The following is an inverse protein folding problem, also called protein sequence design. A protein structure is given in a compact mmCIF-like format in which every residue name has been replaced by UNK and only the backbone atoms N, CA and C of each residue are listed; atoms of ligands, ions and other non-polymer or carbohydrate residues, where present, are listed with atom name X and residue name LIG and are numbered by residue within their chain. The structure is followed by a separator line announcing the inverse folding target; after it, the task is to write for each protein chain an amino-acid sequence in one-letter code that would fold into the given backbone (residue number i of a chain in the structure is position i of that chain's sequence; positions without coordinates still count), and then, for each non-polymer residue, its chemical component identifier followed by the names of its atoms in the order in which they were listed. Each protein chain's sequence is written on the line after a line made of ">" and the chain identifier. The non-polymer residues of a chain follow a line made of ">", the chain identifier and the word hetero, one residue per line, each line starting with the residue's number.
data_IF_436698983485
#
_entry.id   IF_436698983485
#
_cell.length_a   1.000
_cell.length_b   1.000
_cell.length_c   1.000
_cell.angle_alpha   90.00
_cell.angle_beta   90.00
_cell.angle_gamma   90.00
#
_symmetry.space_group_name_H-M   'P 1'
#
loop_
_entity.id
_entity.type
_entity.pdbx_description
1 polymer ?
#
# COMPACT_ATOMS: atom_id res chain seq x y z
N UNK A 1 9.45 -9.58 10.77
CA UNK A 1 9.59 -10.10 9.90
C UNK A 1 11.15 -9.82 9.89
N UNK A 2 11.27 -11.39 9.16
CA UNK A 2 13.14 -11.50 9.01
C UNK A 2 13.64 -10.32 7.89
N UNK A 3 14.77 -9.87 7.87
CA UNK A 3 15.07 -9.00 7.25
C UNK A 3 15.07 -9.63 5.23
N UNK A 4 15.26 -10.85 4.71
CA UNK A 4 15.01 -11.38 3.44
C UNK A 4 13.57 -10.94 3.34
N UNK A 5 12.42 -11.06 4.35
CA UNK A 5 10.93 -10.91 3.52
C UNK A 5 10.88 -9.19 3.55
N UNK A 6 11.44 -8.18 4.52
CA UNK A 6 11.28 -7.10 4.37
C UNK A 6 11.63 -6.35 3.27
N UNK A 7 13.10 -6.97 2.92
CA UNK A 7 14.03 -6.35 0.86
C UNK A 7 13.29 -7.11 0.07
N UNK A 8 12.54 -8.37 0.30
CA UNK A 8 11.46 -8.79 -1.01
C UNK A 8 10.69 -8.20 -1.23
N UNK A 9 9.57 -7.80 -0.25
CA UNK A 9 8.45 -7.21 -0.12
C UNK A 9 8.69 -5.73 -0.45
N UNK A 10 9.96 -5.12 -0.18
CA UNK A 10 10.18 -3.03 -0.33
C UNK A 10 10.45 -3.74 -2.09
N UNK A 11 11.60 -4.33 -2.70
CA UNK A 11 11.61 -4.68 -4.19
C UNK A 11 10.25 -4.62 -4.90
N UNK A 12 8.94 -5.27 -3.95
CA UNK A 12 8.08 -5.75 -4.94
C UNK A 12 7.44 -4.46 -5.02
N UNK A 13 7.08 -4.19 -3.34
CA UNK A 13 6.35 -2.58 -3.70
C UNK A 13 7.51 -1.89 -4.54
N UNK A 14 8.35 -0.99 -5.08
CA UNK A 14 9.29 -0.27 -5.66
C UNK A 14 8.75 -1.09 -7.24
N UNK A 15 8.75 -1.99 -7.28
CA UNK A 15 8.67 -2.33 -8.89
C UNK A 15 6.97 -2.28 -9.17
N UNK A 16 5.82 -2.78 -8.21
CA UNK A 16 4.61 -2.37 -8.75
C UNK A 16 4.39 -0.82 -8.89
N UNK A 17 5.34 0.25 -8.29
CA UNK A 17 5.11 1.79 -8.31
C UNK A 17 4.92 1.85 -9.92
N UNK A 18 5.96 1.50 -10.62
CA UNK A 18 5.48 1.70 -12.09
C UNK A 18 5.34 1.49 -12.92
N UNK A 19 4.13 0.43 -12.37
CA UNK A 19 3.01 0.07 -13.21
C UNK A 19 1.48 0.77 -13.17
N UNK A 20 1.27 1.17 -11.68
CA UNK A 20 0.28 1.82 -10.96
C UNK A 20 -0.14 3.29 -12.00
N UNK A 21 0.30 3.55 -12.47
CA UNK A 21 -0.44 4.50 -13.36
C UNK A 21 -1.48 4.26 -14.71
N UNK A 22 -1.18 2.92 -15.16
CA UNK A 22 -1.86 2.79 -15.65
C UNK A 22 -2.78 1.39 -15.30
N UNK A 23 -2.75 1.32 -14.36
CA UNK A 23 -3.46 0.05 -13.26
C UNK A 23 -5.11 0.38 -12.84
N UNK A 24 -6.40 -0.79 -12.80
CA UNK A 24 -7.12 -0.23 -12.36
C UNK A 24 -7.70 -1.43 -11.56
N UNK A 25 -9.37 -0.82 -10.86
CA UNK A 25 -9.44 -1.62 -10.01
C UNK A 25 -9.87 -3.10 -10.40
N UNK A 26 -9.75 -3.52 -11.48
CA UNK A 26 -9.78 -5.02 -12.20
C UNK A 26 -8.07 -5.75 -11.63
N UNK A 27 -7.16 -5.16 -11.41
CA UNK A 27 -6.23 -5.55 -11.53
C UNK A 27 -5.69 -5.97 -10.13
N UNK A 28 -6.35 -5.16 -8.94
CA UNK A 28 -6.38 -5.26 -7.79
C UNK A 28 -7.76 -6.53 -7.40
N UNK A 29 -8.35 -6.82 -8.33
CA UNK A 29 -9.25 -7.78 -7.92
C UNK A 29 -8.69 -9.24 -8.39
N UNK A 30 -7.81 -9.15 -9.60
CA UNK A 30 -7.36 -9.95 -10.09
C UNK A 30 -6.52 -10.62 -8.87
N UNK A 31 -5.68 -9.68 -8.19
CA UNK A 31 -4.42 -9.78 -7.48
C UNK A 31 -4.84 -11.07 -5.82
N UNK A 32 -6.07 -10.29 -5.73
CA UNK A 32 -6.63 -10.83 -4.78
C UNK A 32 -7.20 -12.77 -5.39
N UNK A 33 -7.78 -12.62 -6.28
CA UNK A 33 -8.13 -13.65 -7.34
C UNK A 33 -6.96 -15.02 -6.71
N UNK A 34 -5.74 -14.34 -7.72
CA UNK A 34 -4.45 -14.94 -7.20
C UNK A 34 -4.17 -15.52 -5.70
N UNK A 35 -4.36 -14.44 -5.03
CA UNK A 35 -4.32 -14.71 -3.59
C UNK A 35 -5.14 -15.90 -3.31
N UNK A 36 -6.04 -15.59 -3.05
CA UNK A 36 -7.03 -16.99 -3.04
C UNK A 36 -7.04 -18.59 -3.38
N UNK A 37 -6.19 -18.24 -4.43
CA UNK A 37 -5.84 -19.49 -5.24
C UNK A 37 -4.27 -19.88 -4.22
N UNK A 38 -4.08 -19.05 -4.09
CA UNK A 38 -2.29 -19.43 -2.52
C UNK A 38 -3.06 -19.71 -1.55
N UNK A 39 -3.65 -19.50 -1.28
CA UNK A 39 -5.00 -19.61 0.56
C UNK A 39 -5.27 -20.92 0.04
N UNK A 40 -5.80 -21.07 -0.85
CA UNK A 40 -6.55 -22.53 -0.76
C UNK A 40 -5.51 -23.87 -1.09
N UNK A 41 -4.40 -23.60 -1.26
CA UNK A 41 -3.62 -24.70 -2.09
C UNK A 41 -2.32 -24.54 -1.39
N UNK A 42 -2.09 -25.56 0.16
CA UNK A 42 -0.99 -25.39 0.45
C UNK A 42 0.14 -26.19 -0.66
N UNK A 43 0.69 -26.54 -0.94
CA UNK A 43 1.20 -27.67 -2.45
C UNK A 43 1.65 -26.26 -2.72
N UNK A 44 0.89 -25.32 -3.36
CA UNK A 44 1.32 -24.06 -4.47
C UNK A 44 2.23 -23.20 -3.67
N UNK A 45 1.50 -22.99 -2.06
CA UNK A 45 2.42 -21.71 -1.40
C UNK A 45 4.25 -22.86 -1.04
N UNK A 46 3.58 -23.53 -1.01
CA UNK A 46 5.20 -24.27 -0.80
C UNK A 46 5.88 -24.68 -1.81
N UNK A 47 5.33 -25.28 -3.02
CA UNK A 47 6.55 -24.77 -3.97
C UNK A 47 6.79 -23.35 -4.61
N UNK A 48 6.28 -22.28 -4.52
CA UNK A 48 6.41 -20.64 -5.01
C UNK A 48 7.94 -20.00 -4.21
N UNK A 49 7.42 -20.49 -2.55
CA UNK A 49 8.14 -20.36 -1.00
C UNK A 49 9.30 -21.23 -1.11
N UNK A 50 9.63 -21.81 -1.81
CA UNK A 50 10.75 -22.88 -1.02
C UNK A 50 11.93 -22.74 -1.89
N UNK A 51 13.06 -22.47 -1.22
CA UNK A 51 14.42 -21.92 -1.12
C UNK A 51 15.21 -22.43 -1.87
N UNK A 52 15.02 -23.94 -2.11
CA UNK A 52 15.92 -24.83 -3.31
C UNK A 52 15.21 -24.13 -4.49
N UNK A 53 14.17 -23.73 -5.02
CA UNK A 53 13.66 -23.79 -6.22
C UNK A 53 14.30 -22.32 -6.87
N UNK A 54 14.29 -22.66 -8.40
CA UNK A 54 15.18 -21.44 -9.25
C UNK A 54 13.61 -20.25 -9.01
N UNK A 55 14.42 -18.84 -9.45
CA UNK A 55 13.79 -18.16 -9.65
C UNK A 55 12.60 -18.21 -10.81
N UNK A 56 13.23 -18.45 -12.21
CA UNK A 56 12.99 -19.18 -13.24
C UNK A 56 11.64 -20.24 -13.26
N UNK A 57 12.12 -21.30 -12.40
CA UNK A 57 11.30 -22.05 -12.23
C UNK A 57 9.58 -21.77 -11.58
N UNK A 58 9.75 -21.09 -10.40
CA UNK A 58 8.85 -20.23 -9.91
C UNK A 58 8.06 -19.31 -10.65
N UNK A 59 8.71 -18.62 -11.69
CA UNK A 59 7.78 -17.69 -11.98
C UNK A 59 7.04 -18.32 -13.24
N UNK A 60 7.58 -19.63 -13.90
CA UNK A 60 7.40 -20.45 -15.13
C UNK A 60 5.90 -21.00 -14.31
N UNK A 61 5.81 -21.79 -13.20
CA UNK A 61 4.76 -21.94 -12.32
C UNK A 61 3.45 -20.97 -12.41
N UNK A 62 3.82 -20.21 -11.89
CA UNK A 62 3.06 -18.83 -12.10
C UNK A 62 2.45 -18.60 -13.55
N UNK A 63 3.15 -18.41 -13.98
CA UNK A 63 2.84 -18.30 -15.60
C UNK A 63 1.79 -19.40 -16.08
N UNK A 64 1.98 -20.48 -16.28
CA UNK A 64 1.59 -21.99 -16.22
C UNK A 64 -0.15 -21.74 -15.62
N UNK A 65 -0.17 -21.27 -14.54
CA UNK A 65 -1.30 -21.59 -13.99
C UNK A 65 -2.07 -20.09 -14.35
N UNK A 66 -2.11 -19.34 -14.62
CA UNK A 66 -2.69 -18.08 -14.31
C UNK A 66 -2.73 -16.95 -15.68
N UNK A 67 -1.91 -17.58 -17.00
CA UNK A 67 -1.77 -17.33 -18.02
C UNK A 67 -3.32 -17.39 -18.89
N UNK A 68 -3.96 -15.78 -19.45
CA UNK A 68 -5.52 -16.44 -19.68
C UNK A 68 -6.60 -16.57 -18.75
N UNK A 69 -6.25 -16.50 -17.60
CA UNK A 69 -6.92 -16.63 -16.25
C UNK A 69 -6.66 -15.04 -15.77
N UNK A 70 -6.44 -14.41 -15.96
CA UNK A 70 -5.95 -13.03 -14.98
C UNK A 70 -5.27 -12.51 -16.40
N UNK A 71 -5.02 -10.74 -16.02
CA UNK A 71 -4.45 -9.85 -17.12
C UNK A 71 -3.14 -10.28 -16.88
N UNK A 72 -2.42 -10.02 -18.02
CA UNK A 72 -0.96 -10.13 -17.90
C UNK A 72 0.24 -9.33 -16.81
N UNK A 73 -0.96 -8.27 -16.48
CA UNK A 73 0.43 -7.48 -15.68
C UNK A 73 -0.13 -8.25 -13.96
N UNK A 74 -1.34 -9.08 -13.78
CA UNK A 74 -1.55 -9.78 -12.65
C UNK A 74 -0.46 -10.57 -12.58
N UNK A 75 -0.44 -11.60 -13.94
CA UNK A 75 0.53 -12.84 -13.82
C UNK A 75 2.16 -12.39 -13.55
N UNK A 76 2.51 -10.79 -14.32
CA UNK A 76 3.51 -10.56 -14.13
C UNK A 76 4.21 -10.04 -12.79
N UNK A 77 3.17 -9.22 -11.79
CA UNK A 77 3.74 -8.82 -10.42
C UNK A 77 3.68 -10.19 -9.97
N UNK A 78 2.79 -11.15 -9.80
CA UNK A 78 2.51 -12.07 -9.39
C UNK A 78 3.93 -13.52 -9.19
N UNK A 79 4.45 -13.29 -10.65
CA UNK A 79 5.77 -13.90 -11.26
C UNK A 79 6.89 -13.41 -10.61
N UNK A 80 6.79 -12.26 -10.42
CA UNK A 80 7.91 -11.67 -9.98
C UNK A 80 8.14 -11.44 -8.52
N UNK A 81 6.95 -11.83 -7.39
CA UNK A 81 6.65 -11.90 -6.08
C UNK A 81 7.37 -13.02 -5.99
N UNK A 82 7.03 -14.40 -6.50
CA UNK A 82 7.32 -15.32 -6.59
C UNK A 82 8.92 -15.97 -6.69
N UNK A 83 9.25 -14.57 -7.67
CA UNK A 83 10.61 -15.21 -7.92
C UNK A 83 11.72 -14.78 -6.52
N UNK A 84 10.78 -13.96 -5.68
CA UNK A 84 11.95 -13.71 -4.61
C UNK A 84 11.96 -14.43 -3.00
N UNK A 85 12.69 -14.34 -2.09
CA UNK A 85 13.01 -15.00 -1.03
C UNK A 85 11.69 -14.57 0.25
N UNK A 86 11.44 -15.69 0.91
CA UNK A 86 10.21 -15.65 1.71
C UNK A 86 10.69 -16.73 3.18
N UNK A 87 10.56 -15.96 4.15
CA UNK A 87 11.11 -16.34 5.36
C UNK A 87 9.83 -17.47 5.72
N UNK A 88 8.71 -17.15 5.52
CA UNK A 88 7.96 -18.01 5.54
C UNK A 88 6.70 -17.85 4.56
N UNK A 89 5.77 -19.21 4.33
CA UNK A 89 4.52 -19.10 3.50
C UNK A 89 3.82 -18.20 3.34
N UNK A 90 3.56 -17.30 4.48
CA UNK A 90 2.42 -16.73 4.90
C UNK A 90 3.13 -15.19 4.42
N UNK A 91 4.33 -15.11 4.16
CA UNK A 91 4.85 -13.69 3.82
C UNK A 91 4.26 -13.13 2.26
N UNK A 92 4.36 -14.29 1.84
CA UNK A 92 4.69 -14.45 0.35
C UNK A 92 2.66 -13.88 0.08
N UNK A 93 1.82 -14.37 0.47
CA UNK A 93 0.66 -13.91 0.82
C UNK A 93 0.35 -12.62 1.25
N UNK A 94 0.65 -12.45 2.36
CA UNK A 94 0.51 -10.72 3.23
C UNK A 94 1.43 -10.30 2.35
N UNK A 95 2.57 -10.30 1.29
CA UNK A 95 2.79 -9.37 0.32
C UNK A 95 1.61 -9.29 -0.84
N UNK A 96 1.14 -10.25 -1.76
CA UNK A 96 0.31 -10.79 -2.27
C UNK A 96 -1.32 -9.25 -2.16
N UNK A 97 -1.29 -9.90 -0.82
CA UNK A 97 -2.48 -9.20 -0.02
C UNK A 97 -2.38 -7.14 -0.42
N UNK A 98 -0.32 -7.00 0.34
CA UNK A 98 -0.40 -5.53 0.24
C UNK A 98 -0.21 -5.05 -1.13
N UNK A 99 -0.12 -5.58 -2.23
CA UNK A 99 -0.20 -5.14 -3.48
C UNK A 99 -0.96 -5.02 -4.27
N UNK A 100 -1.86 -5.90 -4.00
CA UNK A 100 -3.65 -5.46 -3.89
C UNK A 100 -4.43 -4.69 -3.85
N UNK A 101 -3.95 -4.36 -2.41
CA UNK A 101 -4.45 -3.30 -1.68
C UNK A 101 -3.90 -1.86 -2.02
N UNK A 102 -2.86 -1.70 -2.51
CA UNK A 102 -1.90 -0.57 -3.08
C UNK A 102 -2.66 -0.54 -4.39
N UNK A 103 -2.71 -1.48 -5.27
CA UNK A 103 -3.37 -1.13 -6.29
C UNK A 103 -4.82 -0.23 -6.41
N UNK A 104 -5.60 -1.09 -5.42
CA UNK A 104 -6.83 -0.59 -5.39
C UNK A 104 -6.73 1.08 -4.67
N UNK A 105 -5.81 1.61 -3.65
CA UNK A 105 -5.49 2.56 -3.03
C UNK A 105 -5.18 3.41 -3.82
N UNK A 106 -3.90 3.37 -5.06
CA UNK A 106 -4.01 4.40 -6.29
C UNK A 106 -4.83 4.48 -7.06
N UNK A 107 -6.07 3.47 -7.17
CA UNK A 107 -7.33 3.71 -8.29
C UNK A 107 -7.74 5.17 -7.78
N UNK A 108 -8.36 5.29 -6.33
CA UNK A 108 -8.57 6.08 -5.80
C UNK A 108 -7.99 7.39 -4.97
N UNK A 109 -6.59 7.28 -5.23
CA UNK A 109 -5.47 8.46 -5.77
C UNK A 109 -5.61 9.39 -6.98
N UNK A 110 -5.97 8.88 -8.00
CA UNK A 110 -6.63 9.47 -9.22
C UNK A 110 -7.79 10.53 -9.17
N UNK A 111 -8.24 10.10 -7.77
CA UNK A 111 -9.41 11.43 -7.56
C UNK A 111 -8.69 12.70 -6.87
N UNK A 112 -6.99 12.48 -6.77
CA UNK A 112 -6.02 13.29 -5.70
C UNK A 112 -6.22 12.94 -4.33
N UNK A 113 -5.95 13.96 -3.35
CA UNK A 113 -6.33 13.73 -2.01
C UNK A 113 -7.36 13.55 -1.46
N UNK A 114 -8.64 13.69 -2.15
CA UNK A 114 -10.53 13.77 -1.48
C UNK A 114 -10.31 12.26 -1.99
N UNK A 115 -10.34 11.54 -3.06
CA UNK A 115 -10.10 10.25 -3.33
C UNK A 115 -9.76 9.21 -2.10
N UNK A 116 -8.89 9.47 -1.51
CA UNK A 116 -7.82 8.75 -0.38
C UNK A 116 -8.06 9.36 0.74
N UNK A 117 -9.01 10.64 1.08
CA UNK A 117 -9.68 11.14 2.08
C UNK A 117 -10.86 10.13 2.23
N UNK A 118 -11.74 10.13 1.11
CA UNK A 118 -13.06 9.43 0.88
C UNK A 118 -12.92 7.72 1.37
N UNK A 119 -11.70 7.33 0.74
CA UNK A 119 -11.58 6.03 0.98
C UNK A 119 -11.22 5.72 1.93
N UNK A 120 -10.58 6.06 3.03
CA UNK A 120 -10.46 6.07 4.20
C UNK A 120 -11.66 6.29 5.23
N UNK A 121 -12.26 7.49 5.06
CA UNK A 121 -13.58 7.80 5.67
C UNK A 121 -14.57 6.90 5.36
N UNK A 122 -14.87 5.76 4.02
CA UNK A 122 -15.49 4.94 3.64
C UNK A 122 -15.19 3.42 4.36
N UNK A 123 -13.86 2.99 4.55
CA UNK A 123 -13.29 1.83 5.41
C UNK A 123 -13.70 2.23 6.82
N UNK A 124 -12.78 3.33 7.68
CA UNK A 124 -13.62 3.31 8.64
C UNK A 124 -14.83 3.29 9.25
N UNK A 125 -15.65 3.78 8.76
CA UNK A 125 -17.79 4.07 8.77
C UNK A 125 -17.76 2.57 8.41
N UNK A 126 -17.27 1.54 7.64
CA UNK A 126 -17.42 0.11 8.72
C UNK A 126 -17.03 -0.59 9.32
N UNK A 127 -16.25 0.41 9.71
CA UNK A 127 -15.52 -0.84 11.43
C UNK A 127 -16.32 -0.19 11.98
N UNK A 128 -16.84 1.33 12.03
CA UNK A 128 -17.75 1.63 13.18
C UNK A 128 -19.10 0.87 13.43
N UNK A 129 -19.59 1.35 11.90
CA UNK A 129 -20.81 0.37 11.81
C UNK A 129 -20.89 -1.07 12.66
N UNK A 130 -20.08 -1.79 12.52
CA UNK A 130 -19.21 -3.58 12.47
C UNK A 130 -19.12 -3.13 14.77
N UNK A 131 -18.44 -2.23 14.64
CA UNK A 131 -18.32 -2.32 15.99
C UNK A 131 -19.46 -1.57 16.77
N UNK A 132 -20.52 -0.80 16.62
CA UNK A 132 -21.46 -0.72 17.09
C UNK A 132 -22.41 -1.94 17.06
N UNK A 133 -22.20 -3.08 16.78
CA UNK A 133 -23.27 -4.11 16.84
C UNK A 133 -22.37 -5.49 16.84
N UNK A 134 -22.97 -5.67 17.67
CA UNK A 134 -22.09 -7.58 18.22
C UNK A 134 -22.54 -8.28 17.30
N UNK A 135 -23.93 -8.00 17.01
CA UNK A 135 -25.07 -9.35 16.05
C UNK A 135 -24.41 -8.97 14.73
N UNK A 136 -23.99 -7.65 14.29
CA UNK A 136 -22.87 -7.87 12.94
C UNK A 136 -21.55 -8.34 12.90
N UNK A 137 -20.67 -8.10 14.49
CA UNK A 137 -19.31 -8.49 14.64
C UNK A 137 -19.79 -10.02 14.17
N UNK A 138 -20.30 -10.37 15.07
CA UNK A 138 -20.63 -12.52 15.07
C UNK A 138 -20.96 -13.10 13.49
N UNK A 139 -21.88 -12.20 12.72
CA UNK A 139 -22.58 -12.44 11.35
C UNK A 139 -21.48 -12.42 10.76
N UNK A 140 -20.58 -11.35 10.42
CA UNK A 140 -19.15 -11.29 9.80
C UNK A 140 -18.15 -12.51 10.07
N UNK A 141 -17.92 -12.71 11.21
CA UNK A 141 -17.07 -13.81 11.96
C UNK A 141 -17.20 -14.76 11.69
N UNK A 142 -18.16 -15.87 11.57
CA UNK A 142 -18.87 -16.77 11.62
C UNK A 142 -18.06 -17.60 10.06
N UNK A 143 -16.97 -18.49 10.90
CA UNK A 143 -16.59 -19.06 9.73
C UNK A 143 -17.27 -20.19 8.43
N UNK A 144 -18.91 -20.44 8.86
CA UNK A 144 -20.02 -21.25 8.50
C UNK A 144 -20.30 -20.67 7.27
N UNK A 145 -21.09 -19.57 7.58
CA UNK A 145 -21.97 -18.24 6.46
C UNK A 145 -20.99 -18.32 5.15
N UNK A 146 -22.09 -18.55 3.89
CA UNK A 146 -21.32 -18.27 3.09
C UNK A 146 -20.46 -16.28 2.61
N UNK A 147 -19.27 -17.04 1.95
CA UNK A 147 -18.36 -15.21 1.61
C UNK A 147 -19.67 -14.17 0.80
N UNK A 148 -20.28 -15.10 0.02
CA UNK A 148 -21.51 -13.81 -0.49
C UNK A 148 -22.51 -13.77 0.02
N UNK A 149 -22.83 -13.81 1.42
CA UNK A 149 -23.83 -13.41 2.19
C UNK A 149 -23.36 -12.40 2.79
N UNK A 150 -21.48 -12.82 3.35
CA UNK A 150 -21.05 -11.92 4.38
C UNK A 150 -21.16 -10.51 3.57
N UNK A 151 -20.67 -10.51 2.03
CA UNK A 151 -20.43 -9.34 1.20
C UNK A 151 -21.82 -8.56 1.37
N UNK A 152 -23.12 -9.41 0.83
CA UNK A 152 -23.98 -8.58 0.82
C UNK A 152 -24.55 -7.87 1.93
N UNK A 153 -24.27 -8.66 3.27
CA UNK A 153 -23.99 -8.20 4.37
C UNK A 153 -23.58 -6.64 4.91
N UNK A 154 -22.33 -6.62 4.38
CA UNK A 154 -21.08 -5.80 4.47
C UNK A 154 -21.46 -4.31 3.34
N UNK A 155 -21.91 -4.47 2.32
CA UNK A 155 -22.97 -3.88 1.58
C UNK A 155 -23.87 -2.77 1.62
N UNK A 156 -24.65 -3.56 2.77
CA UNK A 156 -25.66 -2.60 3.23
C UNK A 156 -25.24 -1.79 4.30
N UNK A 157 -24.38 -2.48 5.02
CA UNK A 157 -23.81 -1.45 5.81
C UNK A 157 -23.05 0.08 5.27
N UNK A 158 -22.29 -0.07 4.23
CA UNK A 158 -22.04 1.20 3.63
C UNK A 158 -22.39 1.70 2.27
N UNK A 159 -23.82 2.03 2.36
CA UNK A 159 -24.58 2.74 1.30
C UNK A 159 -24.02 3.87 0.33
N UNK A 160 -23.69 3.78 -1.42
CA UNK A 160 -22.79 4.66 -1.45
C UNK A 160 -21.30 4.67 -1.18
N UNK A 161 -20.69 3.89 -0.59
CA UNK A 161 -19.40 3.68 -0.76
C UNK A 161 -19.03 3.46 -2.16
N UNK A 162 -17.81 3.75 -2.61
CA UNK A 162 -16.99 3.93 -4.25
C UNK A 162 -17.06 2.06 -4.08
N UNK A 163 -16.56 1.93 -5.55
CA UNK A 163 -16.35 0.72 -5.72
C UNK A 163 -15.17 0.11 -5.67
N UNK A 164 -14.03 0.95 -4.88
CA UNK A 164 -12.88 0.83 -4.67
C UNK A 164 -13.10 0.35 -2.83
N UNK A 165 -14.05 0.72 -2.48
CA UNK A 165 -14.03 0.71 -0.96
C UNK A 165 -14.78 -0.54 -1.06
N UNK A 166 -15.77 -0.96 -1.59
CA UNK A 166 -16.63 -2.33 -1.80
C UNK A 166 -15.65 -3.02 -2.27
N UNK A 167 -14.77 -2.96 -2.90
CA UNK A 167 -14.14 -4.20 -3.24
C UNK A 167 -12.78 -4.53 -2.23
N UNK A 168 -12.13 -3.36 -1.50
CA UNK A 168 -11.62 -3.62 -0.34
C UNK A 168 -12.02 -4.53 1.13
N UNK A 169 -13.25 -4.02 1.15
CA UNK A 169 -14.33 -4.88 2.32
C UNK A 169 -14.75 -5.84 1.64
N UNK A 170 -15.60 -6.34 0.42
CA UNK A 170 -15.68 -7.40 0.42
C UNK A 170 -14.61 -8.66 0.38
N UNK A 171 -13.28 -8.04 0.12
CA UNK A 171 -12.48 -8.74 0.40
C UNK A 171 -11.99 -9.23 1.75
N UNK A 172 -12.10 -8.43 2.86
CA UNK A 172 -12.34 -8.44 3.96
C UNK A 172 -12.89 -9.25 4.70
N UNK A 173 -14.31 -9.04 4.34
CA UNK A 173 -15.40 -10.06 4.77
C UNK A 173 -15.18 -11.44 4.55
N UNK A 174 -15.03 -11.71 3.10
CA UNK A 174 -14.84 -13.02 2.32
C UNK A 174 -13.21 -13.88 2.62
N UNK A 175 -12.49 -13.15 2.97
CA UNK A 175 -10.98 -13.82 2.95
C UNK A 175 -10.57 -13.14 4.05
N UNK A 176 -10.46 -12.85 5.08
CA UNK A 176 -10.01 -11.96 6.30
C UNK A 176 -8.35 -13.25 6.57
N UNK A 177 -8.06 -14.17 6.20
CA UNK A 177 -6.78 -14.89 6.13
C UNK A 177 -6.89 -14.90 7.68
N UNK A 178 -7.59 -15.74 8.72
CA UNK A 178 -7.35 -15.56 10.06
C UNK A 178 -7.27 -14.53 10.69
N UNK A 179 -7.72 -13.43 9.89
CA UNK A 179 -7.98 -11.89 10.89
C UNK A 179 -9.32 -12.18 10.97
N UNK A 180 -9.97 -11.02 12.24
CA UNK A 180 -11.12 -10.68 11.87
C UNK A 180 -11.25 -9.41 10.63
N UNK A 181 -12.37 -9.43 9.80
CA UNK A 181 -12.70 -8.51 8.69
C UNK A 181 -12.24 -7.01 9.19
N UNK A 182 -13.10 -6.61 10.32
CA UNK A 182 -12.68 -5.41 10.62
C UNK A 182 -11.20 -5.11 10.87
N UNK A 183 -10.30 -5.45 11.50
CA UNK A 183 -8.40 -6.24 11.40
C UNK A 183 -8.18 -6.14 10.16
N UNK A 184 -8.58 -6.71 8.97
CA UNK A 184 -7.94 -6.38 7.78
C UNK A 184 -8.08 -5.00 7.12
N UNK A 185 -9.96 -4.60 7.15
CA UNK A 185 -10.41 -3.19 6.93
C UNK A 185 -8.91 -2.03 7.46
N UNK A 186 -8.75 -2.74 8.83
CA UNK A 186 -7.59 -0.97 9.56
C UNK A 186 -6.44 -1.59 8.86
N UNK A 187 -6.42 -2.64 8.43
CA UNK A 187 -4.75 -2.71 7.44
C UNK A 187 -4.93 -1.82 6.32
N UNK A 188 -6.21 -2.23 5.73
CA UNK A 188 -6.14 -1.20 4.26
C UNK A 188 -6.18 0.14 4.50
N UNK A 189 -6.62 0.66 5.68
CA UNK A 189 -6.96 1.96 6.07
C UNK A 189 -5.28 2.70 6.31
N UNK A 190 -4.17 1.49 6.52
CA UNK A 190 -2.71 1.93 7.33
C UNK A 190 -2.54 2.16 5.33
N UNK A 191 -2.68 1.08 4.69
CA UNK A 191 -1.98 1.75 2.97
C UNK A 191 -2.57 2.96 2.57
N UNK A 192 -4.05 2.99 2.73
CA UNK A 192 -4.39 4.53 2.20
C UNK A 192 -3.78 5.43 2.91
N UNK A 193 -3.70 5.68 4.45
CA UNK A 193 -2.55 6.72 5.21
C UNK A 193 -1.00 6.58 4.31
N UNK A 194 -0.76 5.30 4.36
CA UNK A 194 0.91 5.40 3.61
C UNK A 194 0.88 6.22 2.63
N UNK A 195 0.10 6.21 1.78
CA UNK A 195 -0.28 6.66 0.05
C UNK A 195 -0.80 8.48 0.56
N UNK A 196 -1.56 8.83 1.43
CA UNK A 196 -1.83 10.00 1.68
C UNK A 196 -0.29 10.84 1.99
N UNK A 197 0.43 9.68 2.62
CA UNK A 197 1.86 10.40 3.67
C UNK A 197 2.63 11.23 2.18
N UNK A 198 2.31 10.88 0.77
CA UNK A 198 2.78 11.01 -0.41
C UNK A 198 2.92 12.09 -0.91
N UNK A 199 1.61 12.93 -0.49
CA UNK A 199 0.92 14.28 -0.90
C UNK A 199 1.30 15.52 0.19
N UNK A 200 2.07 15.09 1.72
CA UNK A 200 2.10 15.50 2.40
C UNK A 200 3.68 15.70 2.19
N UNK A 201 4.17 17.46 2.13
CA UNK A 201 6.01 18.14 2.48
C UNK A 201 5.86 18.01 3.70
N UNK A 202 6.29 17.30 4.52
CA UNK A 202 6.83 17.91 5.80
C UNK A 202 8.42 18.49 5.52
N UNK A 203 8.20 19.90 5.71
CA UNK A 203 9.24 20.90 5.99
C UNK A 203 9.85 21.01 7.27
N UNK A 204 11.29 20.58 7.71
CA UNK A 204 11.91 20.88 8.87
C UNK A 204 12.13 22.11 8.70
N UNK A 205 12.32 23.21 9.38
CA UNK A 205 13.02 24.41 9.48
C UNK A 205 13.31 25.07 10.78
N UNK A 206 14.81 25.60 10.73
CA UNK A 206 15.39 26.11 12.41
C UNK A 206 14.02 27.40 12.82
N UNK A 207 13.78 28.31 11.78
CA UNK A 207 13.08 29.62 11.92
C UNK A 207 11.28 29.07 10.75
N UNK A 208 10.11 30.03 11.81
CA UNK A 208 9.32 30.08 10.62
C UNK A 208 9.40 30.50 9.57
N UNK A 209 8.70 30.42 8.33
CA UNK A 209 8.67 30.73 7.32
C UNK A 209 7.79 31.70 7.00
N UNK A 210 7.92 33.15 6.07
CA UNK A 210 7.06 33.56 5.79
C UNK A 210 6.05 32.70 5.08
N UNK A 211 5.14 33.84 4.41
CA UNK A 211 4.03 32.66 3.53
C UNK A 211 4.46 33.14 2.26
N UNK A 212 5.05 34.14 1.58
CA UNK A 212 5.99 34.30 0.17
C UNK A 212 6.90 33.32 0.29
N UNK A 213 7.69 32.30 1.42
CA UNK A 213 8.77 31.63 1.45
C UNK A 213 7.76 30.25 1.24
N UNK A 214 6.84 30.00 2.06
CA UNK A 214 5.96 29.14 1.89
C UNK A 214 5.16 28.86 0.43
N UNK A 215 4.73 29.81 0.01
CA UNK A 215 4.19 29.73 -1.77
C UNK A 215 5.52 29.27 -2.70
N UNK A 216 6.52 29.97 -2.24
CA UNK A 216 7.57 29.16 -3.37
C UNK A 216 8.08 28.73 -3.18
N UNK A 217 7.95 27.64 -2.07
CA UNK A 217 8.05 26.44 -1.52
C UNK A 217 7.58 25.33 -2.18
N UNK A 218 6.63 25.41 -1.92
CA UNK A 218 5.06 24.72 -2.53
C UNK A 218 5.03 24.83 -3.80
N UNK A 219 5.52 25.86 -4.77
CA UNK A 219 5.43 25.95 -6.19
C UNK A 219 6.80 24.91 -6.46
N UNK A 220 7.76 24.86 -5.72
CA UNK A 220 8.96 24.40 -6.35
C UNK A 220 8.57 23.10 -6.42
N UNK A 221 8.27 22.60 -4.95
CA UNK A 221 7.50 21.16 -4.43
C UNK A 221 7.17 20.67 -5.56
N UNK A 222 5.78 21.24 -5.82
CA UNK A 222 4.78 20.49 -6.97
C UNK A 222 4.99 20.44 -7.95
N UNK A 223 6.00 21.45 -8.51
CA UNK A 223 6.80 21.21 -9.96
C UNK A 223 7.63 19.84 -9.76
N UNK A 224 8.77 19.81 -8.87
CA UNK A 224 9.30 18.93 -8.53
C UNK A 224 9.09 17.96 -8.63
N UNK A 225 8.16 16.95 -7.63
CA UNK A 225 7.19 16.17 -7.71
C UNK A 225 5.65 15.97 -8.72
N UNK A 226 5.31 16.82 -9.47
CA UNK A 226 4.21 16.83 -10.48
C UNK A 226 2.74 16.63 -10.02
N UNK A 227 2.97 17.12 -8.84
CA UNK A 227 1.61 16.95 -8.05
C UNK A 227 1.52 17.68 -6.96
N UNK A 228 0.07 18.45 -6.53
CA UNK A 228 -0.01 19.62 -5.22
C UNK A 228 0.15 19.14 -4.03
N UNK A 229 1.40 19.21 -3.46
CA UNK A 229 1.85 18.48 -2.45
C UNK A 229 0.85 19.87 -1.00
N UNK A 230 0.41 19.20 -0.04
CA UNK A 230 0.34 19.94 1.41
C UNK A 230 1.52 20.16 2.15
N UNK A 231 1.84 21.17 2.46
CA UNK A 231 3.04 22.03 2.86
C UNK A 231 2.56 21.30 4.31
N UNK A 232 3.35 20.60 5.34
CA UNK A 232 3.17 20.73 7.00
C UNK A 232 4.45 21.48 7.31
N UNK A 233 4.62 22.48 7.69
CA UNK A 233 6.22 22.83 8.46
C UNK A 233 6.08 22.60 9.89
N UNK A 234 6.95 22.34 9.94
CA UNK A 234 7.49 22.43 11.33
C UNK A 234 8.61 22.84 12.21
N UNK A 235 8.83 23.27 12.77
CA UNK A 235 10.05 24.38 13.49
C UNK A 235 10.79 23.35 14.71
N UNK A 236 12.24 22.96 14.07
CA UNK A 236 13.16 21.92 14.64
C UNK A 236 14.19 22.78 14.51
N UNK A 237 14.41 22.76 16.11
CA UNK A 237 15.40 23.89 16.92
C UNK A 237 16.94 22.84 16.71
N UNK A 238 16.91 21.49 16.61
CA UNK A 238 17.76 20.87 16.34
C UNK A 238 19.30 21.19 15.20
N UNK A 239 18.45 21.28 13.74
CA UNK A 239 18.82 21.61 12.74
C UNK A 239 19.66 23.05 12.99
N UNK A 240 21.05 22.97 12.03
CA UNK A 240 21.91 24.02 11.89
C UNK A 240 21.72 24.86 10.89
N UNK A 241 20.61 25.56 10.56
CA UNK A 241 20.32 26.08 9.35
C UNK A 241 19.78 25.44 8.40
N UNK A 242 18.77 26.29 7.38
CA UNK A 242 18.27 25.38 6.55
C UNK A 242 16.92 24.74 6.45
N UNK A 243 16.86 23.94 5.83
CA UNK A 243 15.29 23.21 5.85
C UNK A 243 15.83 21.83 5.17
N UNK A 244 14.81 20.68 6.16
CA UNK A 244 15.19 19.34 5.49
C UNK A 244 13.16 19.08 4.92
N UNK A 245 12.82 18.45 3.82
CA UNK A 245 11.83 18.58 2.94
C UNK A 245 11.59 16.84 3.48
N UNK A 246 10.60 16.06 3.20
CA UNK A 246 10.41 14.74 3.50
C UNK A 246 9.03 14.64 2.79
N UNK A 247 9.11 13.84 1.51
CA UNK A 247 7.22 13.61 1.24
C UNK A 247 7.48 11.74 0.66
N UNK A 248 6.74 11.52 1.83
CA UNK A 248 6.50 10.08 1.71
C UNK A 248 7.88 9.52 2.27
N UNK A 249 8.06 8.60 1.21
CA UNK A 249 9.79 8.04 1.99
C UNK A 249 10.72 8.75 1.31
N UNK A 250 10.44 9.92 0.88
CA UNK A 250 11.72 10.56 0.46
C UNK A 250 12.36 11.55 0.98
N UNK A 251 13.65 11.78 1.42
CA UNK A 251 14.31 12.63 2.28
C UNK A 251 15.16 14.07 1.19
N UNK A 252 14.76 14.95 1.33
CA UNK A 252 15.89 16.00 1.00
C UNK A 252 16.53 17.02 1.94
N UNK A 253 17.70 16.59 2.72
CA UNK A 253 18.41 16.91 3.53
C UNK A 253 19.29 18.26 2.84
N UNK A 254 18.94 19.85 3.19
CA UNK A 254 19.14 20.84 2.18
C UNK A 254 19.83 22.00 3.39
N UNK A 255 20.43 21.48 4.79
CA UNK A 255 20.34 21.80 5.72
C UNK A 255 21.97 22.55 5.52
N UNK A 256 22.54 23.52 6.75
CA UNK A 256 23.80 23.38 6.31
C UNK A 256 24.93 22.65 6.86
N UNK A 257 24.31 21.84 7.96
CA UNK A 257 25.32 20.45 8.52
C UNK A 257 25.80 19.78 7.12
N UNK A 258 24.05 19.30 6.31
CA UNK A 258 24.99 18.75 5.01
C UNK A 258 25.61 19.20 4.07
N UNK A 259 25.14 20.19 3.83
CA UNK A 259 26.37 21.47 2.70
C UNK A 259 27.58 21.45 3.21
N UNK A 260 27.91 21.73 4.51
CA UNK A 260 29.39 21.51 4.73
C UNK A 260 29.62 20.16 4.90
N UNK A 261 29.10 19.30 5.11
CA UNK A 261 29.80 18.06 4.87
C UNK A 261 30.11 17.40 3.62
N UNK A 262 28.96 17.95 2.74
CA UNK A 262 29.72 17.88 1.17
C UNK A 262 30.78 18.63 1.04
N UNK A 263 30.91 19.77 1.21
CA UNK A 263 32.36 20.44 0.76
C UNK A 263 33.10 19.69 1.89
N UNK A 264 33.13 19.19 2.75
CA UNK A 264 34.66 19.07 3.28
C UNK A 264 34.85 17.35 2.92
N UNK A 265 33.96 16.60 2.34
CA UNK A 265 34.56 15.78 1.10
C UNK A 265 34.86 15.97 0.07
N UNK A 266 34.33 17.15 -0.66
CA UNK A 266 35.05 18.15 -1.84
C UNK A 266 36.64 18.63 -1.66
N UNK A 267 36.64 18.82 -0.71
CA UNK A 267 38.14 19.49 0.16
C UNK A 267 39.10 18.59 0.73
N UNK A 268 38.60 17.28 1.17
CA UNK A 268 39.71 16.37 1.40
C UNK A 268 39.66 15.13 0.35
N UNK A 269 39.21 14.82 -0.40
CA UNK A 269 39.41 14.31 -1.78
C UNK A 269 39.97 14.61 -2.66
#
# INVERSE_FOLDING_TARGET
>A
MAATTSESRDRALTALEAKLGGADLSLSQELFSVLGVLDSNAALRRALTDPSGTAEAKQALVKQLFAGKVSEDAVEITAALAAERWSTERDLGDTLEELAATVATAVAERQGTQGLDDLQAQLLGFNDAVAANHDLQWALEDRTAPAASKVALAEKLVPGASDVARSLIAQAVSAPRGLRPTALVERFVQAVAKRQRRWIATVSVTRPLTDEQKSRLEAGLNQAYGRDLRLNVVQDPSLVGGLRVEVGDDVVDASAATRLAELKRRLVG
#
